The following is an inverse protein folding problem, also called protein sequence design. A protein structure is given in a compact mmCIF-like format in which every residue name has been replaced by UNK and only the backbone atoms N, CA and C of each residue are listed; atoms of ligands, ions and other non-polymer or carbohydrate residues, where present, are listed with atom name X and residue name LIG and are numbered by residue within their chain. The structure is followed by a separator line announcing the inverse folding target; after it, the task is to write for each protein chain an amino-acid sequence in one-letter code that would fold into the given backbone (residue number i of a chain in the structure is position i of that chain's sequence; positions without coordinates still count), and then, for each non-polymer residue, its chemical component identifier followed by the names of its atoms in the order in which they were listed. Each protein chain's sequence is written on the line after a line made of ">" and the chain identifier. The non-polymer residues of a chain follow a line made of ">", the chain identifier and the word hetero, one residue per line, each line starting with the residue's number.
data_IF_634961205097
#
_entry.id   IF_634961205097
#
_cell.length_a   1.000
_cell.length_b   1.000
_cell.length_c   1.000
_cell.angle_alpha   90.00
_cell.angle_beta   90.00
_cell.angle_gamma   90.00
#
_symmetry.space_group_name_H-M   'P 1'
#
loop_
_entity.id
_entity.type
_entity.pdbx_description
1 polymer ?
#
# COMPACT_ATOMS: atom_id res chain seq x y z
N UNK A 1 -5.99 2.66 15.16
CA UNK A 1 -5.24 1.95 14.96
C UNK A 1 -3.82 1.97 14.53
N UNK A 2 -2.74 1.42 15.14
CA UNK A 2 -1.73 1.57 14.53
C UNK A 2 -1.62 1.14 12.72
N UNK A 3 -1.01 1.57 12.13
CA UNK A 3 -0.20 0.49 10.63
C UNK A 3 0.24 -0.37 11.02
N UNK A 4 1.12 -0.17 12.11
CA UNK A 4 1.82 -1.87 12.64
C UNK A 4 0.78 -2.67 13.08
N UNK A 5 -0.36 -2.40 13.93
CA UNK A 5 -1.26 -3.14 14.34
C UNK A 5 -1.85 -4.02 13.50
N UNK A 6 -1.95 -3.02 11.97
CA UNK A 6 -3.11 -3.67 10.84
C UNK A 6 -2.11 -5.04 10.33
N UNK A 7 -0.81 -4.84 9.97
CA UNK A 7 0.40 -5.20 9.77
C UNK A 7 0.47 -6.64 10.35
N UNK A 8 0.85 -6.67 12.02
CA UNK A 8 0.76 -7.89 13.04
C UNK A 8 -0.59 -8.55 12.76
N UNK A 9 -1.66 -7.73 12.00
CA UNK A 9 -2.94 -8.63 11.90
C UNK A 9 -3.29 -9.32 10.60
N UNK A 10 -2.61 -9.03 9.90
CA UNK A 10 -1.90 -9.49 8.35
C UNK A 10 -1.20 -10.77 8.46
N UNK A 11 -0.33 -10.67 9.26
CA UNK A 11 0.86 -11.89 9.60
C UNK A 11 0.24 -12.91 10.21
N UNK A 12 -0.62 -12.01 11.24
CA UNK A 12 -1.70 -13.39 12.01
C UNK A 12 -2.87 -14.57 11.08
N UNK A 13 -2.78 -14.22 9.72
CA UNK A 13 -4.23 -14.24 9.35
C UNK A 13 -3.31 -15.10 8.17
N UNK A 14 -1.92 -15.05 8.32
CA UNK A 14 -1.10 -16.30 7.62
C UNK A 14 -0.69 -15.29 5.97
N UNK A 15 -0.31 -14.14 6.29
CA UNK A 15 1.27 -13.39 5.06
C UNK A 15 2.46 -13.82 5.57
N UNK A 16 2.85 -14.12 4.86
CA UNK A 16 4.73 -14.16 5.05
C UNK A 16 5.18 -13.75 5.40
N UNK A 17 5.23 -12.27 5.06
CA UNK A 17 5.84 -11.03 5.30
C UNK A 17 5.26 -10.01 5.39
N UNK A 18 5.68 -8.80 5.87
CA UNK A 18 5.09 -7.39 5.89
C UNK A 18 5.91 -6.13 6.19
N UNK A 19 5.86 -5.35 5.22
CA UNK A 19 6.51 -4.41 5.33
C UNK A 19 5.80 -2.65 5.49
N UNK A 20 6.68 -2.31 6.64
CA UNK A 20 6.18 -0.64 7.25
C UNK A 20 6.95 0.30 6.46
N UNK A 21 6.07 1.08 5.73
CA UNK A 21 6.78 2.31 5.23
C UNK A 21 6.57 3.44 6.00
N UNK A 22 7.51 3.88 6.96
CA UNK A 22 7.77 5.18 7.81
C UNK A 22 8.15 6.13 6.95
N UNK A 23 7.46 7.68 6.88
CA UNK A 23 7.60 9.07 6.58
C UNK A 23 6.82 9.69 6.95
N UNK A 24 8.03 10.78 7.38
CA UNK A 24 7.03 12.46 7.80
C UNK A 24 7.13 13.26 6.44
N UNK A 25 5.29 12.72 6.06
CA UNK A 25 4.87 13.86 4.85
C UNK A 25 3.34 13.44 4.78
N UNK A 26 2.65 15.11 4.73
CA UNK A 26 1.17 14.85 4.50
C UNK A 26 1.00 14.21 2.75
N UNK A 27 0.35 12.82 3.58
CA UNK A 27 -0.23 11.64 2.36
C UNK A 27 -1.43 12.09 1.24
N UNK A 28 -0.68 12.29 0.33
CA UNK A 28 -1.82 12.91 0.04
C UNK A 28 -1.63 11.26 -1.47
N UNK A 29 -3.14 10.91 -2.11
CA UNK A 29 -3.54 9.85 -2.93
C UNK A 29 -1.73 9.42 -3.85
N UNK A 30 -1.56 10.59 -4.54
CA UNK A 30 -0.41 10.30 -5.49
C UNK A 30 1.13 10.03 -4.87
N UNK A 31 1.29 10.79 -3.75
CA UNK A 31 2.65 10.56 -2.68
C UNK A 31 2.14 8.88 -2.26
N UNK A 32 1.42 8.68 -1.67
CA UNK A 32 0.98 7.30 -1.37
C UNK A 32 1.42 5.80 -2.78
N UNK A 33 1.14 6.83 -3.96
CA UNK A 33 0.86 5.39 -4.89
C UNK A 33 2.34 5.35 -5.31
N UNK A 34 3.41 6.76 -5.35
CA UNK A 34 4.81 6.48 -5.45
C UNK A 34 5.43 6.05 -4.36
N UNK A 35 4.99 6.14 -3.56
CA UNK A 35 5.80 5.26 -2.24
C UNK A 35 5.57 3.49 -2.89
N UNK A 36 4.24 3.44 -2.67
CA UNK A 36 3.92 1.78 -2.59
C UNK A 36 4.54 1.86 -4.02
N UNK A 37 4.62 2.45 -5.27
CA UNK A 37 4.98 1.63 -6.43
C UNK A 37 6.72 1.28 -5.95
N UNK A 38 7.11 2.47 -5.71
CA UNK A 38 8.79 2.18 -5.48
C UNK A 38 9.42 1.13 -4.78
N UNK A 39 8.48 0.57 -3.83
CA UNK A 39 8.44 -0.61 -2.99
C UNK A 39 8.39 -1.83 -3.86
N UNK A 40 7.88 -1.79 -4.87
CA UNK A 40 6.56 -2.73 -5.86
C UNK A 40 7.58 -3.37 -6.59
N UNK A 41 7.99 -2.19 -7.48
CA UNK A 41 9.14 -1.92 -8.19
C UNK A 41 9.95 -3.30 -7.73
N UNK A 42 10.63 -3.12 -6.40
CA UNK A 42 11.85 -4.23 -6.13
C UNK A 42 11.60 -5.63 -5.71
N UNK A 43 10.21 -5.64 -5.89
CA UNK A 43 9.30 -7.06 -5.55
C UNK A 43 9.23 -8.09 -6.80
N UNK A 44 8.99 -7.62 -7.57
CA UNK A 44 8.50 -7.92 -8.98
C UNK A 44 7.09 -8.49 -8.82
N UNK A 45 6.11 -8.20 -8.31
CA UNK A 45 5.23 -9.08 -7.85
C UNK A 45 4.13 -9.52 -8.97
N UNK A 46 3.77 -10.77 -9.31
CA UNK A 46 2.95 -11.12 -9.91
C UNK A 46 1.41 -10.51 -10.24
N UNK A 47 0.88 -10.23 -8.85
CA UNK A 47 -0.60 -9.97 -8.49
C UNK A 47 -0.26 -9.01 -7.72
N UNK A 48 -0.80 -7.91 -7.71
CA UNK A 48 -1.26 -7.03 -6.55
C UNK A 48 -2.49 -6.86 -6.22
N UNK A 49 -2.84 -6.78 -5.12
CA UNK A 49 -4.26 -6.67 -4.50
C UNK A 49 -4.25 -5.29 -3.76
N UNK A 50 -5.29 -4.96 -4.16
CA UNK A 50 -5.87 -3.34 -3.50
C UNK A 50 -7.14 -3.36 -2.68
N UNK A 51 -7.60 -2.63 -1.94
CA UNK A 51 -8.79 -2.36 -1.38
C UNK A 51 -9.69 -1.28 -2.97
N UNK A 52 -10.53 -1.59 -2.67
CA UNK A 52 -11.58 -0.69 -3.56
C UNK A 52 -11.34 1.15 -3.23
N UNK A 53 -11.78 1.22 -1.84
CA UNK A 53 -11.07 2.33 -1.62
C UNK A 53 -10.67 2.28 0.22
N UNK A 54 -9.85 3.88 0.45
CA UNK A 54 -9.64 3.26 2.16
C UNK A 54 -11.31 4.10 2.66
N UNK A 55 -11.71 4.52 3.73
CA UNK A 55 -12.56 4.50 4.31
C UNK A 55 -12.66 6.34 5.10
N UNK A 56 -11.59 6.25 4.75
CA UNK A 56 -11.07 7.62 5.56
C UNK A 56 -11.20 8.83 4.67
N UNK A 57 -10.34 8.63 3.44
CA UNK A 57 -10.37 9.57 2.41
C UNK A 57 -11.65 9.34 1.20
N UNK A 58 -12.26 7.85 1.30
CA UNK A 58 -13.14 7.57 0.47
C UNK A 58 -12.78 7.81 -1.05
N UNK A 59 -11.58 7.88 -1.50
CA UNK A 59 -10.87 8.14 -2.81
C UNK A 59 -10.05 6.36 -3.39
N UNK A 60 -10.87 6.64 -5.10
CA UNK A 60 -10.73 5.15 -5.49
C UNK A 60 -8.86 5.09 -5.96
N UNK A 61 -8.02 6.16 -6.04
CA UNK A 61 -7.02 6.70 -7.43
C UNK A 61 -6.11 5.96 -6.53
N UNK A 62 -5.88 5.22 -5.65
CA UNK A 62 -4.24 4.88 -5.10
C UNK A 62 -3.87 3.57 -5.63
N UNK A 63 -4.73 2.34 -5.91
CA UNK A 63 -4.77 1.30 -6.80
C UNK A 63 -4.33 1.68 -7.94
N UNK A 64 -5.32 2.25 -8.71
CA UNK A 64 -5.35 2.15 -10.55
C UNK A 64 -3.83 3.33 -10.62
N UNK A 65 -3.56 4.24 -9.99
CA UNK A 65 -2.34 5.33 -9.77
C UNK A 65 -1.48 4.13 -9.53
N UNK A 66 -0.92 3.48 -8.84
CA UNK A 66 0.42 2.31 -8.87
C UNK A 66 -0.04 1.19 -9.75
N UNK A 67 -0.78 1.01 -10.05
CA UNK A 67 -1.08 0.25 -12.08
C UNK A 67 -0.24 0.90 -13.00
N UNK A 68 -0.35 2.07 -12.57
CA UNK A 68 -0.08 3.20 -14.32
C UNK A 68 1.77 3.05 -13.89
N UNK A 69 2.07 3.42 -12.46
CA UNK A 69 3.48 3.95 -12.21
C UNK A 69 4.39 2.16 -12.21
N UNK A 70 3.99 1.52 -12.12
CA UNK A 70 4.71 -0.04 -12.31
C UNK A 70 4.40 -0.86 -13.89
N UNK A 71 4.20 -0.07 -14.66
CA UNK A 71 3.70 -0.32 -15.94
C UNK A 71 2.39 -2.12 -16.34
#
# INVERSE_FOLDING_TARGET
>A
MSAQEVLRKGLAMGADSAVLLNGDCDMDGLRTAKALAKELESSEPQLVLFGVKAADDDQQQVGPMVSVLIG
#
